data_IF_432136106919
#
_entry.id   IF_432136106919
#
_cell.length_a   1.000
_cell.length_b   1.000
_cell.length_c   1.000
_cell.angle_alpha   90.00
_cell.angle_beta   90.00
_cell.angle_gamma   90.00
#
_symmetry.space_group_name_H-M   'P 1'
#
loop_
_entity.id
_entity.type
_entity.pdbx_description
1 polymer ?
#
# COMPACT_ATOMS: atom_id res chain seq x y z
N UNK A 1 9.80 18.96 -13.91
CA UNK A 1 9.09 17.93 -14.85
C UNK A 1 8.05 18.29 -15.18
N UNK A 2 7.04 18.59 -16.49
CA UNK A 2 5.85 19.06 -16.84
C UNK A 2 5.59 17.61 -16.97
N UNK A 3 4.58 16.83 -16.49
CA UNK A 3 4.32 15.21 -16.44
C UNK A 3 3.26 15.81 -17.89
N UNK A 4 3.49 15.11 -19.23
CA UNK A 4 2.73 15.43 -20.28
C UNK A 4 1.62 14.80 -19.66
N UNK A 5 0.30 15.37 -20.50
CA UNK A 5 -1.39 14.55 -20.15
C UNK A 5 -1.68 13.11 -20.81
N UNK A 6 -0.38 13.09 -21.69
CA UNK A 6 -0.27 11.71 -22.02
C UNK A 6 0.32 10.41 -21.50
N UNK A 7 1.41 11.05 -20.59
CA UNK A 7 1.97 10.44 -19.38
C UNK A 7 1.29 9.80 -18.70
N UNK A 8 0.22 10.93 -17.85
CA UNK A 8 -1.10 10.82 -17.04
C UNK A 8 -2.00 9.91 -17.47
N UNK A 9 -2.57 10.40 -18.54
CA UNK A 9 -2.87 8.96 -19.10
C UNK A 9 -2.38 7.55 -18.93
N UNK A 10 -1.15 7.47 -19.22
CA UNK A 10 -0.77 5.82 -19.39
C UNK A 10 -0.40 5.30 -18.03
N UNK A 11 0.10 6.36 -17.30
CA UNK A 11 -0.52 5.58 -15.72
C UNK A 11 -1.45 5.15 -15.10
N UNK A 12 -2.41 5.99 -15.27
CA UNK A 12 -3.68 5.47 -14.98
C UNK A 12 -4.26 4.26 -15.82
N UNK A 13 -4.08 4.07 -16.84
CA UNK A 13 -4.28 2.71 -17.76
C UNK A 13 -3.42 1.72 -17.24
N UNK A 14 -2.04 1.80 -16.84
CA UNK A 14 -1.65 0.87 -16.12
C UNK A 14 -1.96 0.61 -14.91
N UNK A 15 -2.38 1.77 -13.92
CA UNK A 15 -2.88 1.26 -12.51
C UNK A 15 -4.39 0.48 -12.75
N UNK A 16 -5.25 0.72 -13.71
CA UNK A 16 -6.21 -0.13 -13.81
C UNK A 16 -6.17 -1.35 -13.83
N UNK A 17 -5.10 -1.45 -15.05
CA UNK A 17 -5.12 -3.05 -15.91
C UNK A 17 -3.96 -3.86 -14.70
N UNK A 18 -3.21 -3.47 -14.18
CA UNK A 18 -2.35 -4.30 -13.19
C UNK A 18 -2.75 -3.78 -11.98
N UNK A 19 -3.26 -3.01 -11.30
CA UNK A 19 -3.37 -2.71 -9.41
C UNK A 19 -5.02 -3.38 -9.14
N UNK A 20 -5.34 -4.32 -8.64
CA UNK A 20 -6.68 -3.74 -7.58
C UNK A 20 -6.26 -3.14 -6.54
N UNK A 21 -7.31 -2.43 -6.42
CA UNK A 21 -7.93 -1.84 -4.78
C UNK A 21 -8.18 -2.61 -3.72
N UNK A 22 -7.97 -2.61 -2.60
CA UNK A 22 -8.79 -2.99 -1.52
C UNK A 22 -9.20 -1.79 -0.64
N UNK A 23 -9.94 -1.60 -0.40
CA UNK A 23 -10.73 -0.95 -0.08
C UNK A 23 -10.31 -1.17 1.73
N UNK A 24 -9.90 -1.08 2.72
CA UNK A 24 -9.63 -1.15 4.39
C UNK A 24 -10.29 -0.07 5.40
N UNK A 25 -11.45 -0.37 6.00
CA UNK A 25 -11.81 0.46 6.58
C UNK A 25 -11.41 0.10 8.13
N UNK A 26 -10.69 1.11 8.73
CA UNK A 26 -9.97 0.60 10.22
C UNK A 26 -10.06 1.97 11.03
N UNK A 27 -10.55 1.78 12.24
CA UNK A 27 -10.89 2.34 13.53
C UNK A 27 -9.70 3.65 13.82
N UNK A 28 -10.11 4.54 13.61
CA UNK A 28 -8.89 5.40 14.06
C UNK A 28 -7.67 4.99 14.83
N UNK A 29 -8.27 4.77 15.88
CA UNK A 29 -7.29 4.35 17.16
C UNK A 29 -6.18 2.67 16.45
N UNK A 30 -6.77 2.35 15.34
CA UNK A 30 -5.52 1.25 14.81
C UNK A 30 -5.05 2.13 13.58
N UNK A 31 -5.79 2.99 12.93
CA UNK A 31 -4.89 4.10 12.17
C UNK A 31 -3.90 4.65 13.11
N UNK A 32 -3.44 5.24 13.92
CA UNK A 32 -2.82 6.00 14.53
C UNK A 32 -1.64 4.94 14.83
N UNK A 33 -2.07 3.63 15.74
CA UNK A 33 -1.02 2.67 15.50
C UNK A 33 -0.44 2.33 14.51
N UNK A 34 -0.72 2.46 13.67
CA UNK A 34 -0.03 1.64 12.15
C UNK A 34 0.92 2.69 11.75
N UNK A 35 0.43 3.87 11.86
CA UNK A 35 0.93 4.83 11.84
C UNK A 35 2.29 5.28 12.43
N UNK A 36 2.09 5.50 13.34
CA UNK A 36 2.88 5.71 14.74
C UNK A 36 4.19 4.51 14.14
N UNK A 37 4.02 3.03 14.03
CA UNK A 37 4.49 1.82 13.71
C UNK A 37 5.35 2.35 12.30
N UNK A 38 4.81 2.79 11.26
CA UNK A 38 5.19 2.98 10.19
C UNK A 38 6.38 3.93 9.77
N UNK A 39 6.10 5.04 10.73
CA UNK A 39 6.92 5.95 10.82
C UNK A 39 8.26 5.91 11.76
N UNK A 40 8.02 4.91 12.58
CA UNK A 40 9.37 4.33 13.16
C UNK A 40 10.06 3.22 12.51
N UNK A 41 9.17 2.56 11.46
CA UNK A 41 9.79 1.97 10.42
C UNK A 41 10.22 2.74 9.35
N UNK A 42 10.30 4.08 9.10
CA UNK A 42 10.68 5.09 8.19
C UNK A 42 10.04 4.67 6.56
N UNK A 43 8.60 3.36 6.85
CA UNK A 43 7.95 3.11 5.90
C UNK A 43 6.62 4.10 5.76
N UNK A 44 6.19 4.47 4.66
CA UNK A 44 4.53 4.23 4.69
C UNK A 44 3.80 3.90 5.21
N UNK A 45 2.48 4.22 5.57
CA UNK A 45 1.51 3.19 6.48
C UNK A 45 1.06 2.00 5.17
N UNK A 46 1.18 2.75 3.87
CA UNK A 46 0.64 1.71 2.66
C UNK A 46 1.81 0.66 2.77
N UNK A 47 2.82 1.01 2.76
CA UNK A 47 4.15 -0.05 2.84
C UNK A 47 4.25 -0.82 3.57
N UNK A 48 4.11 -0.29 4.78
CA UNK A 48 3.92 -1.42 5.96
C UNK A 48 2.50 -2.08 6.23
N UNK A 49 1.80 -1.96 5.65
CA UNK A 49 0.30 -2.44 5.58
C UNK A 49 0.86 -3.80 4.64
N UNK A 50 1.16 -3.41 3.40
CA UNK A 50 1.85 -4.22 2.07
C UNK A 50 3.12 -5.25 3.03
N UNK A 51 4.17 -4.99 3.50
CA UNK A 51 4.77 -6.26 4.17
C UNK A 51 4.32 -6.58 5.22
N UNK A 52 3.44 -6.44 6.11
CA UNK A 52 2.70 -7.55 7.02
C UNK A 52 2.11 -8.20 6.42
N UNK A 53 1.21 -8.00 4.95
CA UNK A 53 0.36 -9.04 4.37
C UNK A 53 1.66 -9.86 4.01
N UNK A 54 2.64 -9.42 3.39
CA UNK A 54 3.09 -9.87 2.95
C UNK A 54 4.12 -11.17 3.70
N UNK A 55 4.11 -10.39 4.68
CA UNK A 55 5.02 -11.41 5.94
C UNK A 55 4.19 -12.50 6.22
N UNK A 56 2.61 -12.44 6.67
CA UNK A 56 2.02 -13.18 6.58
C UNK A 56 1.50 -14.25 5.71
N UNK A 57 1.42 -13.68 4.48
CA UNK A 57 1.29 -15.02 3.81
C UNK A 57 2.30 -15.67 3.48
N UNK A 58 4.18 -15.39 4.02
CA UNK A 58 4.82 -16.19 3.85
C UNK A 58 4.86 -17.18 4.92
N UNK A 59 4.68 -16.73 6.09
CA UNK A 59 4.58 -17.63 7.61
C UNK A 59 3.14 -18.77 6.55
N UNK A 60 2.32 -18.17 6.34
CA UNK A 60 1.09 -19.31 5.95
C UNK A 60 1.73 -20.39 4.80
N UNK A 61 2.45 -20.15 3.97
CA UNK A 61 2.66 -20.80 2.53
C UNK A 61 4.08 -21.93 3.63
N UNK A 62 4.52 -21.70 4.69
CA UNK A 62 5.85 -22.50 5.39
C UNK A 62 4.75 -23.42 6.24
N UNK A 63 3.62 -23.34 5.89
CA UNK A 63 3.09 -24.58 7.43
C UNK A 63 2.39 -25.83 6.27
#
# INVERSE_FOLDING_TARGET
>A
MVTTEAQKRAVIKYAKKNLKRIPLDVPLDMYDQIKEHSEACGESVNGYIKAAITERMKNEDNQ
#
